data_IF_409207951885
#
_entry.id   IF_409207951885
#
_cell.length_a   1.000
_cell.length_b   1.000
_cell.length_c   1.000
_cell.angle_alpha   90.00
_cell.angle_beta   90.00
_cell.angle_gamma   90.00
#
_symmetry.space_group_name_H-M   'P 1'
#
loop_
_entity.id
_entity.type
_entity.pdbx_description
1 polymer ?
#
# COMPACT_ATOMS: atom_id res chain seq x y z
N UNK A 1 -22.72 -38.95 -41.86
CA UNK A 1 -23.06 -38.05 -41.37
C UNK A 1 -22.78 -37.06 -42.36
N UNK A 2 -24.26 -36.11 -42.72
CA UNK A 2 -24.38 -35.26 -43.96
C UNK A 2 -23.08 -34.01 -43.33
N UNK A 3 -22.52 -33.22 -43.94
CA UNK A 3 -21.98 -32.01 -43.60
C UNK A 3 -22.79 -30.87 -42.49
N UNK A 4 -23.91 -30.80 -42.78
CA UNK A 4 -24.89 -29.88 -41.76
C UNK A 4 -24.72 -30.48 -40.65
N UNK A 5 -24.45 -31.72 -40.33
CA UNK A 5 -24.74 -32.47 -38.92
C UNK A 5 -23.15 -32.44 -38.20
N UNK A 6 -21.95 -31.90 -39.20
CA UNK A 6 -20.98 -31.99 -38.37
C UNK A 6 -20.64 -30.74 -38.16
N UNK A 7 -21.26 -29.39 -38.53
CA UNK A 7 -21.47 -28.26 -38.34
C UNK A 7 -22.01 -27.75 -37.32
N UNK A 8 -23.16 -28.26 -37.37
CA UNK A 8 -23.88 -27.86 -36.13
C UNK A 8 -23.07 -29.16 -34.68
N UNK A 9 -22.45 -29.80 -34.66
CA UNK A 9 -21.98 -30.44 -33.68
C UNK A 9 -20.46 -29.51 -33.58
N UNK A 10 -19.71 -29.18 -34.21
CA UNK A 10 -18.70 -28.63 -33.89
C UNK A 10 -18.93 -26.89 -33.46
N UNK A 11 -20.25 -26.28 -34.21
CA UNK A 11 -20.74 -25.08 -33.43
C UNK A 11 -21.11 -25.58 -32.03
N UNK A 12 -21.75 -26.59 -31.44
CA UNK A 12 -22.34 -26.68 -30.21
C UNK A 12 -21.55 -26.95 -29.11
N UNK A 13 -20.47 -27.45 -29.50
CA UNK A 13 -19.07 -27.72 -28.85
C UNK A 13 -18.74 -26.41 -28.42
N UNK A 14 -18.13 -25.85 -29.36
CA UNK A 14 -17.97 -24.12 -29.30
C UNK A 14 -18.48 -23.59 -28.17
N UNK A 15 -19.65 -23.39 -28.66
CA UNK A 15 -21.01 -22.64 -27.81
C UNK A 15 -21.04 -23.30 -26.08
N UNK A 16 -20.65 -24.81 -26.09
CA UNK A 16 -20.41 -25.25 -24.30
C UNK A 16 -18.70 -24.85 -24.11
N UNK A 17 -17.74 -25.12 -24.69
CA UNK A 17 -16.21 -24.41 -24.26
C UNK A 17 -16.14 -22.23 -24.12
N UNK A 18 -16.94 -21.76 -24.69
CA UNK A 18 -17.37 -20.53 -24.51
C UNK A 18 -17.94 -20.19 -23.51
N UNK A 19 -19.09 -21.04 -23.57
CA UNK A 19 -19.86 -21.05 -21.48
C UNK A 19 -19.04 -21.51 -20.52
N UNK A 20 -18.45 -22.50 -20.68
CA UNK A 20 -17.93 -23.00 -19.49
C UNK A 20 -16.32 -22.10 -19.50
N UNK A 21 -16.08 -21.32 -20.42
CA UNK A 21 -14.68 -20.46 -20.08
C UNK A 21 -15.64 -18.94 -19.30
N UNK A 22 -16.75 -18.44 -19.92
CA UNK A 22 -17.26 -17.93 -19.56
C UNK A 22 -17.65 -17.44 -17.80
N UNK A 23 -17.97 -19.15 -17.37
CA UNK A 23 -18.60 -19.36 -16.07
C UNK A 23 -17.79 -19.65 -15.41
N UNK A 24 -16.78 -20.14 -15.78
CA UNK A 24 -15.43 -20.69 -14.84
C UNK A 24 -14.32 -19.32 -14.76
N UNK A 25 -14.70 -18.47 -15.36
CA UNK A 25 -13.48 -17.29 -15.46
C UNK A 25 -12.32 -17.21 -14.91
N UNK A 26 -11.46 -18.38 -15.59
CA UNK A 26 -10.21 -19.02 -14.90
C UNK A 26 -9.09 -17.74 -14.90
N UNK A 27 -9.46 -16.77 -15.82
CA UNK A 27 -8.50 -15.28 -15.82
C UNK A 27 -9.00 -14.75 -13.71
N UNK A 28 -10.08 -15.21 -13.25
CA UNK A 28 -10.69 -13.93 -12.02
C UNK A 28 -9.66 -14.78 -10.90
N UNK A 29 -9.46 -16.54 -10.82
CA UNK A 29 -8.56 -17.35 -9.81
C UNK A 29 -6.92 -17.04 -10.06
N UNK A 30 -6.72 -16.42 -11.36
CA UNK A 30 -5.01 -16.07 -11.70
C UNK A 30 -4.51 -14.54 -10.78
N UNK A 31 -5.67 -13.75 -11.78
CA UNK A 31 -5.67 -12.35 -10.88
C UNK A 31 -5.59 -12.51 -9.43
N UNK A 32 -6.88 -13.40 -8.88
CA UNK A 32 -6.92 -13.18 -7.30
C UNK A 32 -5.34 -13.92 -6.63
N UNK A 33 -5.07 -14.92 -7.19
CA UNK A 33 -3.65 -15.30 -6.11
C UNK A 33 -2.46 -14.40 -6.61
N UNK A 34 -2.08 -13.77 -7.78
CA UNK A 34 -1.62 -12.71 -8.14
C UNK A 34 -1.49 -11.75 -6.72
N UNK A 35 -3.07 -11.03 -6.49
CA UNK A 35 -3.01 -10.10 -6.27
C UNK A 35 -2.70 -10.42 -3.94
N UNK A 36 -3.17 -11.98 -4.16
CA UNK A 36 -2.52 -12.28 -2.50
C UNK A 36 -1.13 -12.32 -2.50
N UNK A 37 -0.31 -12.71 -3.39
CA UNK A 37 0.88 -12.83 -3.12
C UNK A 37 1.35 -11.32 -3.43
N UNK A 38 1.20 -10.37 -4.10
CA UNK A 38 1.52 -9.45 -3.95
C UNK A 38 1.13 -8.26 -2.40
N UNK A 39 0.10 -8.85 -1.97
CA UNK A 39 -0.28 -8.40 -0.78
C UNK A 39 0.55 -9.05 0.05
N UNK A 40 0.81 -10.42 0.51
CA UNK A 40 1.89 -10.84 1.26
C UNK A 40 2.90 -10.62 1.35
N UNK A 41 3.66 -10.18 -0.17
CA UNK A 41 4.46 -9.61 -0.49
C UNK A 41 5.11 -7.86 0.65
N UNK A 42 4.05 -7.20 0.83
CA UNK A 42 3.99 -5.52 0.40
C UNK A 42 3.43 -5.80 2.10
N UNK A 43 3.12 -7.01 2.71
CA UNK A 43 3.31 -7.11 4.69
C UNK A 43 4.91 -7.24 5.16
N UNK A 44 5.41 -8.25 3.81
CA UNK A 44 6.70 -8.09 4.65
C UNK A 44 7.68 -7.42 4.15
N UNK A 45 7.56 -6.66 3.28
CA UNK A 45 8.52 -5.32 3.16
C UNK A 45 8.09 -4.22 4.58
N UNK A 46 6.74 -4.60 4.50
CA UNK A 46 6.44 -3.49 5.98
C UNK A 46 7.47 -3.45 7.29
N UNK A 47 7.28 -5.38 7.09
CA UNK A 47 7.96 -6.24 8.65
C UNK A 47 9.39 -5.20 8.59
N UNK A 48 10.00 -5.86 7.10
CA UNK A 48 11.11 -5.49 7.40
C UNK A 48 11.70 -4.11 7.54
N UNK A 49 10.84 -3.11 7.48
CA UNK A 49 11.08 -1.53 7.80
C UNK A 49 10.56 -1.10 9.06
N UNK A 50 10.06 -2.11 9.61
CA UNK A 50 9.22 -2.18 11.16
C UNK A 50 10.86 -2.28 11.67
N UNK A 51 11.24 -3.54 11.14
CA UNK A 51 12.55 -4.20 12.07
C UNK A 51 13.86 -3.81 11.26
N UNK A 52 14.24 -2.85 10.77
CA UNK A 52 15.06 -1.96 10.52
C UNK A 52 16.33 -3.42 9.24
N UNK A 53 15.29 -4.32 9.28
CA UNK A 53 16.11 -5.22 8.06
C UNK A 53 16.07 -4.65 6.49
N UNK A 54 16.88 -5.25 5.64
CA UNK A 54 16.92 -4.63 4.34
C UNK A 54 16.41 -5.97 3.31
N UNK A 55 15.52 -5.54 2.58
CA UNK A 55 14.51 -6.86 1.92
C UNK A 55 14.89 -6.70 0.48
N UNK A 56 15.06 -7.35 -0.50
CA UNK A 56 15.38 -7.59 -1.71
C UNK A 56 14.15 -7.17 -2.73
N UNK A 57 13.74 -6.40 -3.30
CA UNK A 57 12.75 -6.25 -4.08
C UNK A 57 12.99 -6.98 -5.59
N UNK A 58 11.95 -8.03 -5.49
CA UNK A 58 11.74 -8.94 -6.34
C UNK A 58 11.05 -8.54 -7.79
N UNK A 59 9.89 -7.67 -7.16
CA UNK A 59 8.83 -7.23 -7.87
C UNK A 59 9.55 -5.78 -8.90
N UNK A 60 8.40 -5.85 -9.63
CA UNK A 60 8.58 -3.94 -10.17
C UNK A 60 8.06 -3.04 -9.10
N UNK A 61 8.42 -2.86 -8.34
CA UNK A 61 7.79 -1.25 -7.62
C UNK A 61 7.98 -0.17 -7.93
N UNK A 62 7.01 0.23 -7.55
CA UNK A 62 7.73 2.08 -8.27
C UNK A 62 7.73 2.50 -7.43
N UNK A 63 8.39 3.72 -7.13
CA UNK A 63 8.24 4.79 -5.78
C UNK A 63 7.76 5.92 -5.87
N UNK A 64 7.66 6.23 -4.78
CA UNK A 64 6.46 7.62 -5.00
C UNK A 64 7.10 8.59 -3.67
N UNK A 65 7.44 9.79 -4.08
CA UNK A 65 7.76 10.69 -3.12
C UNK A 65 7.02 11.37 -2.27
N UNK A 66 7.33 11.88 -0.76
CA UNK A 66 6.19 12.16 -0.31
C UNK A 66 6.78 13.48 0.75
N UNK A 67 6.33 14.71 0.66
CA UNK A 67 6.92 15.92 1.42
C UNK A 67 5.50 15.56 2.62
N UNK A 68 6.40 15.69 3.46
CA UNK A 68 5.30 16.10 4.91
C UNK A 68 5.64 17.16 5.56
N UNK A 69 4.95 18.16 5.60
CA UNK A 69 5.20 19.39 6.12
C UNK A 69 4.79 19.16 7.96
N UNK A 70 5.48 19.26 9.07
CA UNK A 70 5.04 19.59 10.75
C UNK A 70 5.03 20.86 10.86
N UNK A 71 4.02 21.54 11.09
CA UNK A 71 3.69 22.95 11.87
C UNK A 71 3.38 22.92 13.33
N UNK A 72 4.34 23.26 14.17
CA UNK A 72 3.65 23.69 15.58
C UNK A 72 3.38 25.02 15.46
N UNK A 73 2.47 25.47 16.44
CA UNK A 73 1.90 27.27 15.95
C UNK A 73 1.49 27.23 17.74
N UNK A 74 2.40 27.89 18.51
CA UNK A 74 1.97 28.32 20.15
C UNK A 74 1.18 30.16 19.83
N UNK A 75 0.12 30.03 20.75
CA UNK A 75 -0.66 31.39 20.89
C UNK A 75 0.51 32.83 20.82
N UNK A 76 0.98 33.58 19.84
CA UNK A 76 1.54 34.72 19.67
C UNK A 76 2.95 34.12 19.46
N UNK A 77 3.25 33.21 18.93
CA UNK A 77 5.09 32.69 18.85
C UNK A 77 4.34 32.88 16.70
N UNK A 78 6.11 32.43 16.48
CA UNK A 78 5.57 32.67 14.92
C UNK A 78 5.61 30.84 14.90
N UNK A 79 5.48 30.33 14.01
CA UNK A 79 4.90 28.92 13.97
C UNK A 79 6.54 28.30 13.76
N UNK A 80 6.51 27.17 14.24
CA UNK A 80 8.00 26.60 13.65
C UNK A 80 7.53 25.45 13.06
N UNK A 81 8.15 25.47 11.55
CA UNK A 81 8.18 24.46 10.34
C UNK A 81 9.06 23.52 10.22
N UNK A 82 8.97 22.30 10.33
CA UNK A 82 9.70 21.09 9.91
C UNK A 82 9.44 20.57 8.62
N UNK A 83 9.93 20.03 7.71
CA UNK A 83 9.86 19.25 6.30
C UNK A 83 10.34 17.96 6.79
N UNK A 84 9.98 17.26 6.18
CA UNK A 84 10.34 16.00 6.31
C UNK A 84 9.82 15.21 4.58
N UNK A 85 10.91 14.73 4.28
CA UNK A 85 10.40 13.92 2.55
C UNK A 85 10.75 12.39 3.10
N UNK A 86 9.59 11.53 2.41
CA UNK A 86 10.40 10.07 2.58
C UNK A 86 9.65 9.61 1.37
N UNK A 87 10.38 8.08 0.98
CA UNK A 87 9.57 7.43 -0.33
C UNK A 87 8.79 6.52 0.21
N UNK A 88 7.39 6.10 -0.59
CA UNK A 88 6.41 4.92 -0.12
C UNK A 88 6.93 4.33 -1.27
N UNK A 89 6.34 2.74 -1.14
CA UNK A 89 6.38 2.14 -2.61
C UNK A 89 5.07 1.55 -2.73
N UNK A 90 5.14 1.52 -4.32
CA UNK A 90 3.72 0.50 -4.42
C UNK A 90 3.94 0.07 -5.74
N UNK A 91 2.73 -1.07 -6.00
CA UNK A 91 3.15 -1.97 -6.61
C UNK A 91 1.74 -2.10 -7.34
N UNK A 92 1.76 -2.68 -9.23
CA UNK A 92 0.30 -2.40 -9.34
C UNK A 92 -0.47 -3.86 -9.41
N UNK A 93 -1.27 -4.44 -8.94
CA UNK A 93 -2.36 -5.11 -8.71
C UNK A 93 -3.25 -5.26 -9.82
N UNK A 94 -3.74 -6.94 -10.15
CA UNK A 94 -4.93 -7.07 -10.99
C UNK A 94 -6.19 -6.85 -10.62
N UNK A 95 -6.20 -6.63 -9.33
CA UNK A 95 -7.80 -5.95 -8.79
C UNK A 95 -8.30 -4.58 -8.36
N UNK A 96 -9.02 -4.10 -8.55
CA UNK A 96 -9.36 -2.73 -8.48
C UNK A 96 -9.96 -2.60 -7.37
N UNK A 97 -9.74 -1.75 -6.12
CA UNK A 97 -10.57 -1.44 -4.92
C UNK A 97 -10.97 -0.23 -5.16
N UNK A 98 -12.27 -0.16 -4.84
CA UNK A 98 -13.39 1.09 -5.05
C UNK A 98 -12.97 1.80 -4.27
N UNK A 99 -12.63 1.41 -2.63
CA UNK A 99 -12.10 2.21 -1.72
C UNK A 99 -11.01 2.05 -1.29
N UNK A 100 -10.29 2.59 -0.67
CA UNK A 100 -8.76 2.41 0.10
C UNK A 100 -9.38 1.51 1.12
N UNK A 101 -8.44 0.21 0.89
CA UNK A 101 -8.80 -0.84 2.04
C UNK A 101 -7.28 -1.16 2.77
N UNK A 102 -7.43 -0.98 4.26
CA UNK A 102 -6.25 -1.47 5.21
C UNK A 102 -5.78 -2.17 5.26
N UNK A 103 -4.90 -3.01 4.55
CA UNK A 103 -4.72 -4.84 4.59
C UNK A 103 -3.44 -4.87 5.86
N UNK A 104 -2.69 -3.36 6.09
CA UNK A 104 -2.07 -3.59 7.64
C UNK A 104 -1.83 -2.07 8.43
N UNK A 105 -1.49 -1.97 9.58
CA UNK A 105 -1.30 -0.78 10.11
C UNK A 105 -2.40 0.44 10.04
N UNK A 106 -2.44 1.30 9.45
CA UNK A 106 -3.37 2.66 9.55
C UNK A 106 -3.64 3.49 8.58
N UNK A 107 -4.55 3.89 8.80
CA UNK A 107 -5.40 4.67 7.68
C UNK A 107 -4.19 5.40 6.84
N UNK A 108 -4.33 6.21 5.17
CA UNK A 108 -3.63 6.95 4.78
C UNK A 108 -3.70 8.08 5.49
N UNK A 109 -4.58 9.04 5.81
CA UNK A 109 -5.27 10.14 6.01
C UNK A 109 -3.92 10.14 7.64
N UNK A 110 -3.62 8.99 7.91
CA UNK A 110 -3.00 9.74 9.83
C UNK A 110 -1.53 9.42 9.35
N UNK A 111 -0.86 10.32 8.92
CA UNK A 111 0.91 10.55 8.65
C UNK A 111 1.62 10.54 9.19
N UNK A 112 1.61 9.61 10.74
CA UNK A 112 2.38 10.05 11.61
C UNK A 112 2.11 8.62 12.55
N UNK A 113 3.47 8.08 13.25
CA UNK A 113 2.62 7.31 14.12
C UNK A 113 3.56 7.21 15.45
N UNK A 114 3.28 6.54 16.57
CA UNK A 114 4.33 7.17 17.86
C UNK A 114 5.42 5.79 18.16
N UNK A 115 5.67 5.49 17.29
CA UNK A 115 6.21 3.93 17.27
C UNK A 115 6.28 3.36 15.59
N UNK A 116 7.32 3.27 15.44
CA UNK A 116 8.37 2.74 13.86
C UNK A 116 6.84 1.86 13.44
N UNK A 117 6.17 2.02 12.18
CA UNK A 117 5.13 1.03 11.92
C UNK A 117 5.46 1.49 10.34
N UNK A 118 5.07 0.53 9.49
CA UNK A 118 5.02 0.60 7.93
C UNK A 118 3.37 0.48 8.17
N UNK A 119 2.28 1.26 6.96
CA UNK A 119 1.28 0.85 6.90
C UNK A 119 1.24 -0.03 5.16
N UNK A 120 0.35 -0.58 5.28
CA UNK A 120 -0.14 -1.17 3.92
C UNK A 120 -1.61 -1.06 3.47
N UNK A 121 -1.83 -0.63 2.35
CA UNK A 121 -3.34 -0.37 2.12
C UNK A 121 -3.28 -0.47 0.62
N UNK A 122 -4.44 -1.05 0.11
CA UNK A 122 -4.63 -1.44 -1.26
C UNK A 122 -5.59 -0.21 -1.59
N UNK A 123 -5.17 0.80 -2.79
CA UNK A 123 -5.71 1.85 -3.39
C UNK A 123 -6.12 1.62 -5.18
N UNK A 124 -7.28 1.92 -5.20
CA UNK A 124 -7.29 1.16 -6.84
C UNK A 124 -6.60 0.21 -6.93
N UNK A 125 -5.74 0.40 -8.21
CA UNK A 125 -5.11 -0.74 -8.77
C UNK A 125 -3.67 -1.05 -8.34
N UNK A 126 -3.17 -0.69 -6.78
CA UNK A 126 -1.99 0.17 -6.22
C UNK A 126 -2.10 -0.58 -5.00
N UNK A 127 -1.08 -1.58 -4.90
CA UNK A 127 -0.71 -1.77 -2.87
C UNK A 127 0.31 -1.60 -2.43
N UNK A 128 0.40 0.11 -1.59
CA UNK A 128 1.29 0.71 -1.13
C UNK A 128 1.78 0.18 0.42
N UNK A 129 3.13 0.40 0.33
CA UNK A 129 4.05 0.24 1.44
C UNK A 129 3.75 1.55 1.80
N UNK A 130 3.80 2.23 2.91
CA UNK A 130 4.09 3.83 3.55
C UNK A 130 4.54 3.87 4.68
N UNK A 131 5.90 3.73 4.79
CA UNK A 131 6.90 3.72 6.22
C UNK A 131 6.19 5.41 6.53
N UNK A 132 5.56 4.53 7.85
CA UNK A 132 4.63 6.41 8.09
C UNK A 132 5.86 6.86 9.71
N UNK A 133 6.42 8.18 9.70
CA UNK A 133 7.34 9.09 10.01
C UNK A 133 6.93 8.74 11.76
N UNK A 134 7.54 8.85 12.60
CA UNK A 134 7.26 8.68 14.06
C UNK A 134 7.55 9.99 14.64
N UNK A 135 6.87 10.69 15.40
CA UNK A 135 6.73 12.29 16.00
C UNK A 135 6.24 11.95 17.27
N UNK A 136 7.25 12.70 18.37
CA UNK A 136 7.30 12.52 19.51
C UNK A 136 7.32 13.93 20.34
N UNK A 137 6.42 14.49 20.89
CA UNK A 137 6.69 15.45 21.68
C UNK A 137 6.78 15.16 23.22
N UNK A 138 8.15 15.90 24.18
CA UNK A 138 8.33 16.02 25.33
C UNK A 138 8.63 17.38 25.69
N UNK A 139 8.25 17.77 26.86
CA UNK A 139 9.04 18.99 27.47
C UNK A 139 9.74 18.29 28.67
N UNK A 140 10.93 19.07 28.55
CA UNK A 140 12.25 19.10 28.93
C UNK A 140 12.53 20.25 29.77
N UNK A 141 13.47 20.47 30.72
CA UNK A 141 13.46 21.47 31.94
C UNK A 141 15.44 21.74 31.33
N UNK A 142 15.73 22.72 30.53
CA UNK A 142 17.18 22.93 30.38
C UNK A 142 17.27 24.49 30.66
N UNK A 143 18.38 24.34 31.52
CA UNK A 143 19.27 25.49 31.97
C UNK A 143 17.95 26.61 32.43
N UNK A 144 17.48 26.00 33.31
CA UNK A 144 15.70 27.04 34.24
C UNK A 144 15.27 27.00 33.26
N UNK A 145 15.08 27.07 31.88
CA UNK A 145 13.71 27.21 30.97
C UNK A 145 12.98 26.01 30.51
N UNK A 146 11.89 25.78 30.23
CA UNK A 146 11.50 24.87 29.67
C UNK A 146 11.58 25.18 28.53
N UNK A 147 12.06 23.79 27.94
CA UNK A 147 12.16 23.53 26.54
C UNK A 147 11.14 22.39 26.00
N UNK A 148 10.65 23.03 24.99
CA UNK A 148 9.42 21.84 24.31
C UNK A 148 10.06 21.15 22.66
N UNK A 149 10.57 20.17 22.81
CA UNK A 149 11.50 19.04 22.12
C UNK A 149 10.23 18.27 21.13
N UNK A 150 10.09 17.91 19.88
CA UNK A 150 9.37 17.45 18.96
C UNK A 150 10.72 16.69 17.93
N UNK A 151 10.82 15.74 18.27
CA UNK A 151 11.32 14.84 17.48
C UNK A 151 10.77 13.87 16.70
N UNK A 152 11.05 14.25 15.54
CA UNK A 152 10.57 13.40 13.83
C UNK A 152 12.06 12.03 13.24
N UNK A 153 11.28 10.93 13.10
CA UNK A 153 12.04 10.00 12.87
C UNK A 153 11.63 9.31 11.66
N UNK A 154 12.43 8.23 11.01
CA UNK A 154 12.21 7.83 9.91
C UNK A 154 12.21 6.00 10.37
#
# INVERSE_FOLDING_TARGET
>A
MRTIEKVVLLASAMAVIALTLILTKPWTYSSRYTFEYLRDRAIEIAEAIEQRYSVGLIESWAIEHVDLTLATTKPKEEPLILSLEYNRLKVKVPMHAKEVEVIKGSLPDKHFERFRRASVYHEGSWVIVDPKPTVNYYVVEEYGRIAHVVEVTL
#
